data_IF_264154193558
#
_entry.id   IF_264154193558
#
_cell.length_a   1.000
_cell.length_b   1.000
_cell.length_c   1.000
_cell.angle_alpha   90.00
_cell.angle_beta   90.00
_cell.angle_gamma   90.00
#
_symmetry.space_group_name_H-M   'P 1'
#
loop_
_entity.id
_entity.type
_entity.pdbx_description
1 polymer ?
#
# COMPACT_ATOMS: atom_id res chain seq x y z
N UNK A 1 -37.57 -21.88 2.70
CA UNK A 1 -36.78 -21.15 2.72
C UNK A 1 -37.09 -20.03 1.19
N UNK A 2 -37.03 -18.70 2.07
CA UNK A 2 -37.15 -17.33 1.25
C UNK A 2 -36.01 -16.97 0.32
N UNK A 3 -36.26 -17.60 -0.57
CA UNK A 3 -34.89 -17.35 -2.32
C UNK A 3 -34.73 -15.41 -2.00
N UNK A 4 -33.37 -15.32 -1.62
CA UNK A 4 -32.75 -14.23 -1.92
C UNK A 4 -32.19 -13.51 -3.16
N UNK A 5 -32.62 -12.21 -3.39
CA UNK A 5 -32.24 -11.76 -4.61
C UNK A 5 -30.79 -10.70 -4.44
N UNK A 6 -29.61 -11.06 -4.69
CA UNK A 6 -28.51 -10.23 -4.62
C UNK A 6 -28.88 -9.45 -5.54
N UNK A 7 -28.79 -8.03 -5.48
CA UNK A 7 -28.39 -6.68 -5.89
C UNK A 7 -26.63 -6.49 -6.06
N UNK A 8 -25.70 -6.29 -6.95
CA UNK A 8 -24.99 -6.01 -6.46
C UNK A 8 -24.36 -4.50 -7.31
N UNK A 9 -24.28 -3.17 -6.92
CA UNK A 9 -23.82 -2.19 -7.13
C UNK A 9 -22.23 -1.75 -6.98
N UNK A 10 -21.83 -1.12 -7.69
CA UNK A 10 -20.61 -0.92 -7.59
C UNK A 10 -20.13 1.04 -8.60
N UNK A 11 -19.11 1.16 -7.99
CA UNK A 11 -18.44 2.20 -8.45
C UNK A 11 -17.41 2.98 -8.30
N UNK A 12 -16.44 3.51 -9.40
CA UNK A 12 -15.51 3.57 -9.64
C UNK A 12 -14.48 5.13 -9.26
N UNK A 13 -13.47 5.21 -8.29
CA UNK A 13 -13.09 6.09 -8.15
C UNK A 13 -12.86 6.90 -9.25
N UNK A 14 -12.34 6.37 -10.50
CA UNK A 14 -12.74 7.23 -11.73
C UNK A 14 -13.92 7.89 -12.17
N UNK A 15 -14.95 7.54 -12.49
CA UNK A 15 -16.04 7.68 -12.33
C UNK A 15 -16.70 9.07 -12.07
N UNK A 16 -16.08 9.42 -11.48
CA UNK A 16 -16.22 11.52 -11.08
C UNK A 16 -16.87 11.73 -10.11
N UNK A 17 -17.96 11.32 -9.60
CA UNK A 17 -19.16 10.92 -8.66
C UNK A 17 -18.54 11.76 -7.10
N UNK A 18 -17.58 11.26 -6.54
CA UNK A 18 -17.26 11.19 -5.58
C UNK A 18 -16.86 12.55 -4.91
N UNK A 19 -17.36 12.89 -4.39
CA UNK A 19 -17.22 14.43 -3.43
C UNK A 19 -16.55 13.80 -2.00
N UNK A 20 -15.59 14.46 -2.18
CA UNK A 20 -14.21 14.12 -1.04
C UNK A 20 -14.95 14.50 0.26
N UNK A 21 -15.40 13.77 1.31
CA UNK A 21 -16.04 13.71 2.33
C UNK A 21 -17.64 13.62 2.61
N UNK A 22 -18.28 13.33 1.58
CA UNK A 22 -20.01 12.77 2.20
C UNK A 22 -19.75 11.02 2.82
N UNK A 23 -20.66 11.28 3.71
CA UNK A 23 -20.51 10.02 4.20
C UNK A 23 -22.06 9.11 3.10
N UNK A 24 -22.34 9.78 2.13
CA UNK A 24 -23.65 9.51 1.31
C UNK A 24 -22.89 8.75 0.17
N UNK A 25 -23.79 8.25 -0.19
CA UNK A 25 -23.86 7.34 -1.41
C UNK A 25 -23.86 7.74 -2.37
N UNK A 26 -22.85 7.58 -3.52
CA UNK A 26 -23.25 8.54 -4.92
C UNK A 26 -24.11 8.31 -5.59
N UNK A 27 -24.53 9.61 -6.20
CA UNK A 27 -26.20 9.69 -7.06
C UNK A 27 -25.68 8.07 -8.16
N UNK A 28 -24.59 8.12 -8.48
CA UNK A 28 -24.87 6.80 -9.53
C UNK A 28 -25.07 5.58 -9.17
N UNK A 29 -24.56 5.03 -7.23
CA UNK A 29 -24.93 3.93 -6.73
C UNK A 29 -26.36 3.92 -6.83
N UNK A 30 -27.10 5.18 -6.33
CA UNK A 30 -28.38 4.99 -6.18
C UNK A 30 -29.39 4.76 -7.08
N UNK A 31 -29.05 5.42 -8.54
CA UNK A 31 -29.58 5.21 -9.92
C UNK A 31 -29.09 3.95 -10.31
N UNK A 32 -28.38 3.07 -9.88
CA UNK A 32 -28.23 1.90 -9.91
C UNK A 32 -29.10 0.93 -9.33
N UNK A 33 -29.40 1.36 -7.94
CA UNK A 33 -30.47 0.72 -6.98
C UNK A 33 -31.72 1.16 -7.35
N UNK A 34 -31.96 1.86 -8.12
CA UNK A 34 -33.80 2.63 -8.72
C UNK A 34 -33.83 1.63 -9.74
N UNK A 35 -32.80 1.68 -10.78
CA UNK A 35 -33.05 0.86 -11.83
C UNK A 35 -33.13 -1.26 -11.87
N UNK A 36 -32.41 -1.31 -10.83
CA UNK A 36 -32.61 -2.83 -10.32
C UNK A 36 -33.76 -3.41 -10.09
N UNK A 37 -34.22 -2.38 -8.75
CA UNK A 37 -35.32 -2.62 -7.84
C UNK A 37 -36.61 -2.32 -8.66
N UNK A 38 -36.55 -1.58 -10.09
CA UNK A 38 -38.03 -1.07 -10.97
C UNK A 38 -37.77 -2.61 -11.79
N UNK A 39 -36.72 -3.17 -12.17
CA UNK A 39 -36.53 -4.16 -12.82
C UNK A 39 -37.26 -5.24 -12.32
N UNK A 40 -36.93 -5.63 -10.54
CA UNK A 40 -37.82 -6.83 -10.47
C UNK A 40 -39.02 -6.89 -10.31
N UNK A 41 -39.29 -5.28 -9.76
CA UNK A 41 -40.95 -5.61 -9.66
C UNK A 41 -42.07 -5.49 -10.64
N UNK A 42 -40.96 -5.93 -12.32
CA UNK A 42 -41.49 -5.59 -12.84
C UNK A 42 -41.47 -7.08 -13.86
N UNK A 43 -40.81 -7.92 -13.01
CA UNK A 43 -40.97 -9.42 -13.37
C UNK A 43 -41.54 -10.18 -12.72
N UNK A 44 -42.39 -10.86 -13.05
CA UNK A 44 -43.06 -11.86 -12.61
C UNK A 44 -42.65 -13.36 -11.55
N UNK A 45 -41.36 -13.42 -12.43
CA UNK A 45 -40.40 -14.71 -11.93
C UNK A 45 -39.18 -14.10 -11.33
N UNK A 46 -39.32 -13.23 -10.60
CA UNK A 46 -38.67 -12.43 -10.08
C UNK A 46 -38.77 -12.22 -8.56
N UNK A 47 -39.00 -13.37 -7.39
CA UNK A 47 -39.71 -12.99 -6.12
C UNK A 47 -38.61 -13.21 -5.17
N UNK A 48 -39.15 -12.65 -3.87
CA UNK A 48 -37.65 -12.89 -2.58
C UNK A 48 -37.40 -11.93 -2.11
N UNK A 49 -36.40 -12.05 -1.07
CA UNK A 49 -35.69 -11.06 -0.07
C UNK A 49 -34.75 -10.64 -1.14
N UNK A 50 -34.91 -9.18 -1.16
CA UNK A 50 -33.62 -8.20 -1.50
C UNK A 50 -32.50 -7.94 -1.19
N UNK A 51 -31.66 -8.66 -0.79
CA UNK A 51 -30.21 -8.01 -0.64
C UNK A 51 -29.23 -7.34 -1.24
N UNK A 52 -28.45 -6.25 -0.72
CA UNK A 52 -27.91 -4.86 -0.96
C UNK A 52 -26.37 -5.65 -1.32
N UNK A 53 -25.20 -5.50 -1.65
CA UNK A 53 -23.80 -5.39 -1.80
C UNK A 53 -23.11 -4.24 -2.67
N UNK A 54 -22.86 -3.45 -1.84
CA UNK A 54 -22.00 -1.72 -2.31
C UNK A 54 -20.60 -1.87 -2.47
N UNK A 55 -20.21 -2.11 -3.27
CA UNK A 55 -18.41 -1.28 -3.15
C UNK A 55 -18.10 -0.08 -4.08
N UNK A 56 -18.58 0.97 -3.23
CA UNK A 56 -18.11 1.99 -3.68
C UNK A 56 -17.34 2.64 -3.67
N UNK A 57 -16.29 3.46 -4.66
CA UNK A 57 -15.17 3.43 -4.62
C UNK A 57 -14.23 2.23 -5.85
N UNK A 58 -14.74 1.31 -5.54
CA UNK A 58 -13.78 0.29 -5.81
C UNK A 58 -13.40 0.15 -7.09
N UNK A 59 -12.21 -0.22 -8.02
CA UNK A 59 -12.23 -0.82 -9.38
C UNK A 59 -12.89 -2.01 -9.55
N UNK A 60 -13.41 -1.85 -11.00
CA UNK A 60 -13.70 -3.68 -11.53
C UNK A 60 -12.80 -4.73 -12.01
N UNK A 61 -11.43 -4.24 -11.81
CA UNK A 61 -10.02 -4.90 -12.22
C UNK A 61 -9.86 -5.93 -11.85
N UNK A 62 -10.46 -6.10 -10.50
CA UNK A 62 -10.22 -7.63 -9.44
C UNK A 62 -11.20 -7.88 -8.81
N UNK A 63 -11.42 -8.94 -8.01
CA UNK A 63 -12.65 -9.74 -7.41
C UNK A 63 -12.29 -9.33 -5.53
N UNK A 64 -10.83 -8.80 -5.27
CA UNK A 64 -10.81 -8.76 -3.87
C UNK A 64 -11.48 -6.91 -3.16
N UNK A 65 -12.93 -7.20 -3.40
CA UNK A 65 -13.50 -6.24 -3.52
C UNK A 65 -14.92 -6.47 -1.63
N UNK A 66 -14.36 -5.84 -0.90
CA UNK A 66 -15.55 -6.31 0.42
C UNK A 66 -16.96 -6.71 0.30
N UNK A 67 -17.53 -5.82 -0.40
CA UNK A 67 -19.33 -6.56 -0.61
C UNK A 67 -19.16 -7.62 -1.72
N UNK A 68 -18.06 -7.98 -2.68
CA UNK A 68 -18.60 -8.64 -3.82
C UNK A 68 -17.74 -10.02 -2.91
N UNK A 69 -16.72 -10.15 -2.01
CA UNK A 69 -16.47 -11.05 -1.44
C UNK A 69 -17.18 -11.83 -0.10
N UNK A 70 -18.14 -11.03 0.27
CA UNK A 70 -19.31 -11.18 1.34
C UNK A 70 -20.42 -11.86 0.80
N UNK A 71 -20.73 -11.07 -0.66
CA UNK A 71 -21.56 -11.80 -1.75
C UNK A 71 -21.69 -13.25 -1.74
N UNK A 72 -20.31 -14.03 -2.19
CA UNK A 72 -19.79 -15.06 -2.57
C UNK A 72 -19.58 -16.30 -1.43
N UNK A 73 -19.58 -15.26 0.02
CA UNK A 73 -19.54 -16.05 0.72
C UNK A 73 -21.19 -16.41 1.36
N UNK A 74 -21.94 -15.40 1.10
CA UNK A 74 -23.35 -15.67 1.23
C UNK A 74 -24.04 -16.48 0.38
N UNK A 75 -23.56 -16.40 -0.53
CA UNK A 75 -23.93 -17.92 -1.97
C UNK A 75 -23.79 -18.93 -1.78
N UNK A 76 -22.49 -19.36 -0.81
CA UNK A 76 -21.96 -20.44 -0.77
C UNK A 76 -22.71 -21.16 0.65
N UNK A 77 -24.08 -20.66 1.52
CA UNK A 77 -24.61 -20.69 2.51
C UNK A 77 -25.81 -21.29 1.30
N UNK A 78 -26.20 -20.77 0.03
CA UNK A 78 -27.32 -21.16 -0.70
C UNK A 78 -28.28 -20.75 -0.65
N UNK A 79 -28.59 -19.53 0.04
CA UNK A 79 -29.34 -18.77 0.31
C UNK A 79 -30.02 -17.93 -0.54
N UNK A 80 -29.04 -17.20 -1.49
CA UNK A 80 -28.95 -16.70 -2.98
C UNK A 80 -29.25 -17.39 -4.13
N UNK A 81 -30.34 -17.03 -4.58
CA UNK A 81 -30.39 -17.79 -6.00
C UNK A 81 -30.54 -16.71 -7.07
N UNK A 82 -30.67 -15.63 -7.37
CA UNK A 82 -30.29 -14.66 -8.02
C UNK A 82 -29.17 -13.57 -7.92
N UNK A 83 -28.31 -13.25 -8.83
CA UNK A 83 -27.90 -12.20 -8.53
C UNK A 83 -27.87 -11.24 -9.89
N UNK A 84 -28.18 -10.30 -9.43
CA UNK A 84 -28.45 -9.03 -10.42
C UNK A 84 -27.55 -7.82 -10.65
N UNK A 85 -26.92 -7.39 -11.92
CA UNK A 85 -26.28 -6.30 -11.94
C UNK A 85 -26.86 -5.27 -13.06
N UNK A 86 -26.87 -3.87 -12.79
CA UNK A 86 -26.87 -3.21 -13.87
C UNK A 86 -26.35 -2.96 -15.08
N UNK A 87 -25.22 -3.83 -15.26
CA UNK A 87 -24.35 -3.77 -16.35
C UNK A 87 -23.59 -5.08 -16.26
N UNK A 88 -22.87 -5.54 -16.78
CA UNK A 88 -22.03 -6.58 -16.87
C UNK A 88 -20.02 -6.12 -16.29
N UNK A 89 -20.10 -4.51 -16.98
CA UNK A 89 -19.26 -4.16 -16.26
C UNK A 89 -19.00 -4.01 -14.29
N UNK A 90 -20.29 -3.86 -14.24
CA UNK A 90 -20.56 -3.70 -12.59
C UNK A 90 -19.90 -5.10 -12.07
N UNK A 91 -19.98 -6.34 -12.41
CA UNK A 91 -19.10 -7.41 -11.84
C UNK A 91 -17.76 -7.39 -12.38
N UNK A 92 -17.47 -6.88 -13.10
CA UNK A 92 -15.89 -6.68 -13.37
C UNK A 92 -15.59 -6.55 -14.49
N UNK A 93 -14.09 -5.94 -14.96
CA UNK A 93 -13.88 -5.27 -16.14
C UNK A 93 -12.83 -6.39 -16.67
N UNK A 94 -12.06 -7.65 -15.75
CA UNK A 94 -11.78 -8.59 -16.55
C UNK A 94 -12.44 -9.92 -16.70
N UNK A 95 -12.01 -9.84 -18.01
CA UNK A 95 -12.63 -10.81 -19.38
C UNK A 95 -12.77 -11.96 -18.77
N UNK A 96 -11.55 -12.59 -18.18
CA UNK A 96 -11.73 -13.87 -17.82
C UNK A 96 -12.29 -14.36 -16.30
N UNK A 97 -11.81 -13.22 -15.55
CA UNK A 97 -12.40 -13.80 -14.35
C UNK A 97 -13.99 -13.76 -14.07
N UNK A 98 -14.56 -12.35 -14.76
CA UNK A 98 -16.40 -12.34 -15.10
C UNK A 98 -16.77 -13.93 -15.82
N UNK A 99 -15.91 -14.28 -16.45
CA UNK A 99 -15.99 -15.42 -17.73
C UNK A 99 -16.34 -16.73 -16.75
N UNK A 100 -15.16 -16.48 -15.94
CA UNK A 100 -15.13 -17.74 -15.18
C UNK A 100 -16.50 -18.00 -13.97
N UNK A 101 -17.06 -16.91 -13.30
CA UNK A 101 -17.56 -16.73 -12.75
C UNK A 101 -19.31 -17.00 -13.33
N UNK A 102 -19.56 -16.40 -14.62
CA UNK A 102 -20.97 -16.40 -15.28
C UNK A 102 -21.09 -17.58 -15.94
N UNK A 103 -19.73 -18.09 -16.18
CA UNK A 103 -19.95 -19.79 -16.67
C UNK A 103 -19.68 -21.00 -16.20
N UNK A 104 -18.91 -20.89 -14.87
CA UNK A 104 -18.74 -21.86 -13.97
C UNK A 104 -18.88 -21.83 -12.84
N UNK A 105 -19.14 -20.78 -12.01
CA UNK A 105 -19.35 -20.71 -10.57
C UNK A 105 -20.48 -20.68 -10.58
N UNK A 106 -21.40 -19.60 -10.72
CA UNK A 106 -22.88 -19.35 -10.82
C UNK A 106 -23.78 -20.90 -11.34
N UNK A 107 -23.13 -20.68 -12.40
CA UNK A 107 -24.36 -22.32 -12.58
C UNK A 107 -23.66 -23.28 -11.98
N UNK A 108 -23.03 -23.59 -11.47
CA UNK A 108 -22.22 -24.76 -10.70
C UNK A 108 -23.00 -24.97 -9.07
N UNK A 109 -23.20 -23.27 -8.85
CA UNK A 109 -24.19 -23.23 -7.31
C UNK A 109 -25.56 -22.83 -7.81
N UNK A 110 -25.97 -23.05 -8.81
CA UNK A 110 -27.45 -23.11 -9.33
C UNK A 110 -27.64 -21.88 -9.18
N UNK A 111 -27.62 -20.47 -9.56
CA UNK A 111 -27.23 -19.20 -9.23
C UNK A 111 -28.10 -18.61 -10.42
N UNK A 112 -28.71 -18.28 -10.66
CA UNK A 112 -29.18 -17.26 -11.87
C UNK A 112 -28.67 -16.16 -12.18
N UNK A 113 -28.07 -15.62 -13.35
CA UNK A 113 -27.46 -14.12 -13.41
C UNK A 113 -28.40 -13.43 -14.54
N UNK A 114 -28.16 -12.29 -13.77
CA UNK A 114 -28.76 -10.96 -14.56
C UNK A 114 -28.02 -10.07 -14.76
N UNK A 115 -27.61 -9.46 -15.73
CA UNK A 115 -27.26 -7.77 -16.20
C UNK A 115 -28.52 -7.23 -17.38
N UNK A 116 -28.92 -6.06 -16.44
CA UNK A 116 -29.93 -5.84 -16.86
C UNK A 116 -29.95 -5.27 -18.43
N UNK A 117 -28.90 -4.00 -18.34
CA UNK A 117 -28.49 -3.28 -19.55
C UNK A 117 -27.79 -3.79 -20.71
N UNK A 118 -27.68 -5.36 -20.16
CA UNK A 118 -26.59 -6.25 -21.56
C UNK A 118 -28.22 -7.17 -21.80
N UNK A 119 -29.52 -6.86 -21.30
CA UNK A 119 -30.54 -7.95 -21.62
C UNK A 119 -30.03 -9.45 -21.22
N UNK A 120 -28.61 -9.40 -20.17
CA UNK A 120 -28.75 -10.70 -20.60
C UNK A 120 -28.99 -11.19 -19.07
N UNK A 121 -29.77 -12.84 -19.45
CA UNK A 121 -29.96 -13.64 -18.50
C UNK A 121 -29.34 -15.10 -18.50
N UNK A 122 -28.95 -15.58 -17.63
CA UNK A 122 -28.26 -16.80 -17.63
C UNK A 122 -29.01 -18.19 -17.87
N UNK A 123 -30.51 -18.10 -17.23
CA UNK A 123 -31.44 -19.08 -17.41
C UNK A 123 -32.31 -19.06 -18.64
N UNK A 124 -32.30 -17.94 -19.98
CA UNK A 124 -32.78 -17.66 -20.95
C UNK A 124 -31.99 -18.09 -22.12
N UNK A 125 -30.71 -18.69 -21.86
CA UNK A 125 -29.56 -19.07 -22.75
C UNK A 125 -29.86 -20.77 -22.75
N UNK A 126 -30.11 -21.11 -23.75
CA UNK A 126 -30.24 -22.50 -24.19
C UNK A 126 -28.36 -23.25 -24.10
N UNK A 127 -28.82 -23.82 -23.07
CA UNK A 127 -27.45 -24.52 -22.83
C UNK A 127 -26.32 -23.91 -21.69
N UNK A 128 -26.48 -22.90 -20.64
CA UNK A 128 -25.92 -22.01 -19.87
C UNK A 128 -24.46 -21.76 -20.17
N UNK A 129 -24.26 -21.67 -21.68
CA UNK A 129 -23.07 -20.94 -22.33
C UNK A 129 -23.56 -19.68 -22.38
N UNK A 130 -22.65 -18.71 -22.02
CA UNK A 130 -22.68 -17.19 -22.29
C UNK A 130 -22.76 -17.24 -24.10
N UNK A 131 -23.63 -16.22 -24.73
CA UNK A 131 -23.96 -15.69 -26.21
C UNK A 131 -22.35 -15.10 -26.14
N UNK A 132 -22.21 -15.39 -27.68
CA UNK A 132 -21.24 -14.49 -28.77
C UNK A 132 -21.13 -13.27 -28.06
N UNK A 133 -22.15 -12.40 -27.90
CA UNK A 133 -22.70 -11.08 -27.28
C UNK A 133 -21.90 -10.69 -26.45
N UNK A 134 -22.05 -11.65 -25.40
CA UNK A 134 -21.52 -11.11 -24.29
C UNK A 134 -19.82 -10.98 -23.80
N UNK A 135 -19.48 -12.28 -24.68
CA UNK A 135 -18.01 -12.42 -25.40
C UNK A 135 -17.34 -10.98 -25.73
N UNK A 136 -18.18 -10.68 -26.88
CA UNK A 136 -18.25 -9.31 -27.61
C UNK A 136 -18.14 -8.28 -26.75
N UNK A 137 -18.98 -7.78 -26.00
CA UNK A 137 -19.10 -6.88 -25.59
C UNK A 137 -17.95 -6.78 -24.00
N UNK A 138 -17.70 -8.05 -23.48
CA UNK A 138 -16.25 -8.02 -22.88
C UNK A 138 -15.05 -7.72 -23.33
N UNK A 139 -14.99 -8.44 -24.23
CA UNK A 139 -13.48 -8.36 -25.09
C UNK A 139 -13.33 -6.69 -26.00
N UNK A 140 -14.46 -6.05 -26.32
CA UNK A 140 -14.93 -4.50 -26.66
C UNK A 140 -14.43 -3.42 -25.31
N UNK A 141 -15.09 -4.01 -24.40
CA UNK A 141 -15.06 -2.62 -22.99
C UNK A 141 -13.58 -2.88 -22.19
N UNK A 142 -12.68 -4.43 -22.40
CA UNK A 142 -11.56 -4.70 -22.49
C UNK A 142 -10.24 -3.42 -23.07
N UNK A 143 -11.06 -3.83 -24.56
CA UNK A 143 -10.09 -2.76 -25.54
C UNK A 143 -10.33 -1.16 -25.67
N UNK A 144 -11.63 -1.29 -25.38
CA UNK A 144 -11.83 0.72 -24.69
C UNK A 144 -11.13 0.99 -23.49
N UNK A 145 -10.97 0.16 -22.69
CA UNK A 145 -9.96 0.76 -21.15
C UNK A 145 -8.54 0.60 -21.65
N UNK A 146 -8.10 0.04 -22.57
CA UNK A 146 -6.50 -0.27 -23.00
C UNK A 146 -6.17 0.63 -23.93
N UNK A 147 -7.72 1.39 -24.35
CA UNK A 147 -7.27 2.36 -25.70
C UNK A 147 -7.02 3.78 -24.69
N UNK A 148 -8.23 3.92 -23.48
CA UNK A 148 -7.97 5.08 -22.72
C UNK A 148 -7.05 5.62 -22.02
N UNK A 149 -6.36 3.74 -21.70
CA UNK A 149 -5.32 3.99 -20.60
C UNK A 149 -4.31 3.91 -21.85
N UNK A 150 -4.04 4.15 -22.90
CA UNK A 150 -2.90 4.43 -24.32
C UNK A 150 -3.14 5.69 -24.63
N UNK A 151 -4.13 6.65 -24.29
CA UNK A 151 -4.49 7.83 -24.60
C UNK A 151 -3.84 9.06 -23.24
N UNK A 152 -4.62 8.07 -22.14
CA UNK A 152 -3.63 8.61 -21.18
C UNK A 152 -2.56 9.12 -20.82
N UNK A 153 -1.45 7.73 -21.42
CA UNK A 153 -0.59 7.39 -21.25
C UNK A 153 0.23 8.70 -22.04
N UNK A 154 -0.08 9.00 -23.56
CA UNK A 154 0.31 9.27 -24.25
C UNK A 154 0.50 11.13 -24.15
N UNK A 155 -0.82 11.25 -23.50
CA UNK A 155 -1.41 12.72 -22.51
C UNK A 155 -0.29 13.08 -21.93
N UNK A 156 0.21 11.96 -20.70
CA UNK A 156 0.95 12.20 -19.59
C UNK A 156 2.64 12.53 -20.80
N UNK A 157 3.02 11.48 -21.18
CA UNK A 157 4.34 11.43 -22.01
C UNK A 157 4.42 12.91 -22.74
N UNK A 158 3.33 13.88 -22.94
CA UNK A 158 3.76 14.79 -24.16
C UNK A 158 3.38 16.10 -22.99
N UNK A 159 3.07 16.03 -22.09
CA UNK A 159 2.96 16.93 -20.46
C UNK A 159 4.67 17.03 -20.11
N UNK A 160 4.92 15.84 -19.89
CA UNK A 160 6.37 15.38 -19.33
C UNK A 160 7.37 15.75 -20.28
N UNK A 161 7.25 15.53 -21.65
CA UNK A 161 8.22 16.22 -22.53
C UNK A 161 8.04 17.88 -22.80
N UNK A 162 6.87 18.46 -22.34
CA UNK A 162 6.72 19.83 -22.43
C UNK A 162 7.56 20.35 -20.89
N UNK A 163 7.85 19.69 -20.23
CA UNK A 163 8.41 19.97 -18.75
C UNK A 163 7.00 20.52 -17.86
N UNK A 164 6.04 19.57 -18.06
CA UNK A 164 5.01 20.22 -17.31
C UNK A 164 5.03 19.08 -16.12
N UNK A 165 5.07 19.18 -14.80
CA UNK A 165 4.96 18.31 -13.87
C UNK A 165 3.65 17.80 -13.68
N UNK A 166 3.22 16.53 -13.94
CA UNK A 166 1.97 16.05 -13.42
C UNK A 166 1.79 15.00 -12.23
N UNK A 167 2.63 15.18 -11.24
CA UNK A 167 2.72 14.28 -9.95
C UNK A 167 2.53 15.21 -9.10
N UNK A 168 1.35 15.25 -7.83
CA UNK A 168 2.17 16.17 -6.86
C UNK A 168 2.85 15.55 -5.51
N UNK A 169 3.55 14.66 -6.17
CA UNK A 169 4.59 14.31 -5.00
C UNK A 169 5.99 14.98 -5.58
N UNK A 170 6.39 16.45 -5.23
CA UNK A 170 7.42 17.17 -5.16
C UNK A 170 8.32 16.38 -4.63
N UNK A 171 9.88 16.75 -4.96
CA UNK A 171 10.85 16.53 -4.04
C UNK A 171 11.41 17.35 -2.42
N UNK A 172 11.71 16.68 -1.99
CA UNK A 172 12.64 17.93 -0.43
C UNK A 172 13.00 19.14 -1.47
N UNK A 173 12.77 20.11 -1.40
CA UNK A 173 13.35 21.58 -1.35
C UNK A 173 12.59 21.90 -2.57
N UNK A 174 11.43 21.84 -3.19
CA UNK A 174 10.67 22.28 -4.24
C UNK A 174 8.98 22.07 -3.60
N UNK A 175 8.69 22.70 -3.66
CA UNK A 175 6.86 22.75 -3.58
C UNK A 175 6.11 23.38 -5.00
N UNK A 176 4.93 22.49 -5.18
CA UNK A 176 3.96 22.80 -6.53
C UNK A 176 3.28 23.77 -6.48
N UNK A 177 3.28 24.36 -7.65
CA UNK A 177 2.58 25.47 -7.56
C UNK A 177 1.70 25.52 -8.71
N UNK A 178 0.14 24.72 -8.34
CA UNK A 178 -0.36 24.27 -9.21
C UNK A 178 -1.26 25.49 -10.21
N UNK A 179 -1.50 26.61 -9.79
CA UNK A 179 -1.67 28.45 -10.24
C UNK A 179 -0.57 28.34 -11.63
N UNK A 180 0.76 28.32 -11.24
CA UNK A 180 2.16 28.50 -11.79
C UNK A 180 2.52 27.68 -13.16
N UNK A 181 1.39 27.06 -13.91
CA UNK A 181 1.61 26.10 -14.99
C UNK A 181 2.20 24.80 -14.61
N UNK A 182 1.83 24.26 -13.63
CA UNK A 182 2.26 22.92 -12.95
C UNK A 182 3.45 22.95 -12.97
N UNK A 183 4.28 23.35 -12.81
CA UNK A 183 5.73 23.71 -12.47
C UNK A 183 5.63 23.97 -10.75
N UNK A 184 7.32 23.42 -10.29
CA UNK A 184 8.16 23.37 -8.97
C UNK A 184 8.53 24.34 -9.12
N UNK A 185 8.75 25.19 -7.89
CA UNK A 185 9.35 26.22 -7.70
C UNK A 185 9.55 25.47 -6.11
N UNK A 186 11.30 26.68 -5.75
CA UNK A 186 12.02 26.18 -4.83
C UNK A 186 10.98 26.70 -3.51
N UNK A 187 11.58 25.98 -2.65
CA UNK A 187 10.70 25.94 -1.42
C UNK A 187 12.17 26.80 0.07
N UNK A 188 11.82 27.96 0.08
CA UNK A 188 12.99 28.60 0.56
C UNK A 188 13.31 28.40 2.41
N UNK A 189 12.85 27.35 2.93
CA UNK A 189 12.77 26.51 3.69
C UNK A 189 13.40 25.51 3.82
N UNK A 190 12.86 25.13 2.48
CA UNK A 190 13.80 23.31 1.81
C UNK A 190 14.78 23.09 1.60
N UNK A 191 14.93 24.21 0.56
CA UNK A 191 16.18 24.48 -0.51
C UNK A 191 17.16 24.44 0.42
N UNK A 192 17.38 25.46 1.32
CA UNK A 192 19.17 25.87 1.96
C UNK A 192 19.47 24.09 2.49
N UNK A 193 18.09 22.87 3.26
CA UNK A 193 18.93 21.57 3.83
C UNK A 193 19.69 20.83 2.51
N UNK A 194 18.73 20.99 1.37
CA UNK A 194 19.42 20.44 -0.20
C UNK A 194 20.64 21.24 -0.44
N UNK A 195 21.05 22.25 -0.72
CA UNK A 195 22.06 22.74 -0.71
C UNK A 195 23.10 22.25 0.17
N UNK A 196 23.19 22.60 1.42
CA UNK A 196 24.00 22.10 2.57
C UNK A 196 24.17 20.42 2.25
N UNK A 197 23.35 19.65 1.91
CA UNK A 197 23.68 17.84 1.55
C UNK A 197 24.86 18.50 0.05
N UNK A 198 24.60 19.15 -0.78
CA UNK A 198 25.37 18.85 -1.49
C UNK A 198 26.88 19.46 -1.33
N UNK A 199 26.95 20.86 -0.81
CA UNK A 199 28.44 21.43 -0.18
C UNK A 199 29.32 20.19 0.97
N UNK A 200 28.06 19.78 1.65
CA UNK A 200 29.10 18.51 2.26
C UNK A 200 29.37 17.70 1.18
N UNK A 201 28.59 17.22 0.91
CA UNK A 201 29.26 16.15 -0.64
C UNK A 201 30.28 16.45 -1.51
N UNK A 202 30.53 18.01 -1.81
CA UNK A 202 31.72 18.46 -2.87
C UNK A 202 32.96 18.61 -1.74
N UNK A 203 32.48 18.98 -0.77
CA UNK A 203 34.26 18.44 0.44
C UNK A 203 34.66 17.27 0.74
N UNK A 204 33.93 16.36 -0.09
CA UNK A 204 34.66 14.51 0.06
C UNK A 204 34.15 14.02 1.24
N UNK A 205 32.85 14.29 1.86
CA UNK A 205 32.18 13.83 2.74
C UNK A 205 31.62 12.46 2.15
N UNK A 206 31.61 11.35 2.89
CA UNK A 206 30.68 10.17 2.95
C UNK A 206 28.97 10.49 3.29
N UNK A 207 28.35 9.87 2.89
CA UNK A 207 26.62 10.53 3.21
C UNK A 207 26.57 9.74 4.61
N UNK A 208 26.93 9.00 5.33
CA UNK A 208 27.21 8.64 6.79
C UNK A 208 27.63 9.81 7.61
N UNK A 209 28.93 11.05 7.25
CA UNK A 209 29.45 12.05 7.66
C UNK A 209 28.54 13.48 7.39
N UNK A 210 27.79 13.05 6.29
CA UNK A 210 26.84 14.32 5.66
C UNK A 210 25.57 13.93 6.74
N UNK A 211 25.18 13.30 6.67
CA UNK A 211 23.69 12.68 7.87
C UNK A 211 24.36 12.92 9.18
N UNK A 212 25.68 13.11 9.43
CA UNK A 212 25.91 13.37 11.15
C UNK A 212 26.04 14.81 10.90
N UNK A 213 26.28 15.65 10.27
CA UNK A 213 26.68 16.85 9.83
C UNK A 213 25.40 17.37 9.65
N UNK A 214 24.44 16.97 8.94
CA UNK A 214 23.14 17.36 9.03
C UNK A 214 22.09 17.67 10.43
N UNK A 215 22.59 16.45 11.14
CA UNK A 215 21.74 16.47 12.57
C UNK A 215 22.87 17.24 13.72
N UNK A 216 23.71 17.36 13.61
CA UNK A 216 24.80 18.46 14.01
C UNK A 216 23.84 19.81 14.02
N UNK A 217 23.95 20.64 12.59
CA UNK A 217 23.03 21.87 12.32
C UNK A 217 21.58 21.93 12.92
N UNK A 218 21.17 20.66 13.45
CA UNK A 218 19.58 20.38 13.65
C UNK A 218 18.45 21.20 12.55
N UNK A 219 19.10 20.33 10.90
CA UNK A 219 18.11 20.94 10.09
C UNK A 219 16.78 19.46 9.95
N UNK A 220 15.74 20.07 9.66
CA UNK A 220 14.92 19.31 9.47
C UNK A 220 14.89 18.11 8.34
N UNK A 221 14.81 16.95 8.61
CA UNK A 221 14.91 16.16 7.36
C UNK A 221 13.52 16.14 6.64
N UNK A 222 13.65 15.75 5.59
CA UNK A 222 12.55 15.43 4.73
C UNK A 222 11.33 15.22 5.31
N UNK A 223 11.12 13.80 5.93
CA UNK A 223 10.01 13.38 6.51
C UNK A 223 9.37 14.31 7.81
N UNK A 224 10.52 15.11 8.51
CA UNK A 224 10.12 16.13 9.66
C UNK A 224 9.30 17.12 8.96
N UNK A 225 10.37 17.65 7.97
CA UNK A 225 9.51 18.69 6.93
C UNK A 225 7.49 18.47 6.57
N UNK A 226 8.18 17.54 6.13
CA UNK A 226 7.16 17.29 5.40
C UNK A 226 5.26 16.74 6.57
N UNK A 227 5.85 16.88 7.69
CA UNK A 227 5.06 16.21 8.81
C UNK A 227 4.60 17.80 9.47
N UNK A 228 5.46 18.48 9.15
CA UNK A 228 5.43 19.93 10.29
C UNK A 228 4.45 20.86 9.01
N UNK A 229 4.77 20.62 7.86
CA UNK A 229 3.52 21.16 6.97
C UNK A 229 2.38 20.71 6.52
N UNK A 230 2.25 19.44 7.19
CA UNK A 230 1.15 18.76 6.74
C UNK A 230 1.11 18.05 5.45
N UNK A 231 1.85 17.81 4.66
CA UNK A 231 2.09 17.39 3.24
C UNK A 231 2.01 16.44 2.95
N UNK A 232 1.93 15.26 4.26
CA UNK A 232 1.31 13.89 4.28
C UNK A 232 0.11 13.52 3.78
N UNK A 233 0.08 13.55 2.38
CA UNK A 233 -1.43 12.97 1.60
C UNK A 233 -1.08 11.16 1.21
N UNK A 234 -1.72 10.58 2.64
CA UNK A 234 -1.52 9.22 2.56
C UNK A 234 -2.27 8.41 3.91
N UNK A 235 -2.43 7.51 3.79
CA UNK A 235 -3.04 6.41 4.70
C UNK A 235 -2.13 5.80 6.27
N UNK A 236 -1.19 6.06 5.39
CA UNK A 236 0.18 6.22 6.72
C UNK A 236 0.93 7.34 7.42
N UNK A 237 0.28 7.92 8.59
CA UNK A 237 0.74 9.36 9.54
C UNK A 237 1.91 8.54 9.89
N UNK A 238 2.94 9.12 9.35
CA UNK A 238 4.34 9.37 10.29
C UNK A 238 4.08 9.48 11.86
N UNK A 239 3.90 8.39 12.24
CA UNK A 239 3.61 7.95 14.01
C UNK A 239 4.86 7.83 14.39
N UNK A 240 6.24 8.26 14.33
CA UNK A 240 7.70 8.68 14.93
C UNK A 240 7.72 9.93 15.00
N UNK A 241 8.26 10.05 16.56
CA UNK A 241 8.39 11.46 17.35
C UNK A 241 9.29 11.60 16.81
N UNK A 242 9.21 13.36 16.53
CA UNK A 242 10.26 14.39 15.73
C UNK A 242 11.80 14.28 16.50
N UNK A 243 11.74 13.96 17.45
CA UNK A 243 13.23 13.58 17.91
C UNK A 243 13.68 12.24 17.24
N UNK A 244 13.25 11.28 16.42
CA UNK A 244 13.81 10.26 16.18
C UNK A 244 13.48 10.41 14.48
N UNK A 245 13.14 11.40 14.35
CA UNK A 245 13.48 11.74 12.58
C UNK A 245 14.80 12.15 12.07
N UNK A 246 15.74 11.36 12.21
CA UNK A 246 17.20 11.89 12.46
C UNK A 246 17.40 11.72 10.73
N UNK A 247 18.63 12.62 10.23
CA UNK A 247 19.00 12.60 9.17
C UNK A 247 19.74 11.17 8.76
N UNK A 248 20.42 10.46 8.32
CA UNK A 248 21.07 8.86 7.83
C UNK A 248 21.33 8.98 6.71
N UNK A 249 22.28 8.01 6.28
CA UNK A 249 22.75 7.87 4.99
C UNK A 249 21.99 7.34 3.58
N UNK A 250 20.73 6.86 4.21
CA UNK A 250 19.58 6.65 2.71
C UNK A 250 18.63 7.88 2.72
N UNK A 251 18.56 8.46 3.40
CA UNK A 251 18.26 10.16 3.20
C UNK A 251 19.10 10.77 1.95
N UNK A 252 20.48 10.97 2.75
CA UNK A 252 21.07 11.81 2.46
C UNK A 252 21.54 11.21 0.26
N UNK A 253 21.81 10.05 0.74
CA UNK A 253 21.66 8.92 -0.53
C UNK A 253 20.69 9.09 -1.70
N UNK A 254 19.81 9.37 -1.30
CA UNK A 254 18.32 9.49 -2.64
C UNK A 254 17.82 10.92 -2.36
N UNK A 255 19.14 12.30 -2.05
CA UNK A 255 18.64 13.34 -2.24
C UNK A 255 20.02 13.61 -3.20
N UNK A 256 21.18 13.09 -3.06
CA UNK A 256 22.29 13.43 -3.69
C UNK A 256 21.93 12.40 -5.37
N UNK A 257 21.27 11.84 -5.23
CA UNK A 257 21.18 10.88 -6.81
C UNK A 257 19.83 11.45 -7.51
N UNK A 258 19.15 12.59 -7.14
CA UNK A 258 18.15 13.65 -7.78
C UNK A 258 18.78 14.22 -8.80
N UNK A 259 18.70 13.65 -9.90
CA UNK A 259 18.79 14.59 -10.76
C UNK A 259 17.66 15.92 -11.21
N UNK A 260 16.74 15.75 -10.36
CA UNK A 260 15.81 17.01 -10.87
C UNK A 260 15.95 18.08 -9.93
N UNK A 261 17.00 17.95 -9.10
CA UNK A 261 17.90 19.54 -8.15
C UNK A 261 18.24 20.53 -9.60
N UNK A 262 19.23 19.84 -10.37
CA UNK A 262 19.68 20.46 -11.58
C UNK A 262 18.73 21.58 -12.67
N UNK A 263 17.44 21.68 -11.99
CA UNK A 263 16.36 21.86 -13.07
C UNK A 263 15.12 21.49 -14.01
N UNK A 264 16.09 19.73 -14.22
CA UNK A 264 15.30 18.92 -14.76
C UNK A 264 14.30 17.76 -14.56
N UNK A 265 12.94 17.95 -15.25
CA UNK A 265 11.83 17.04 -14.81
C UNK A 265 12.32 15.51 -15.29
N UNK A 266 12.17 15.16 -14.48
CA UNK A 266 12.48 13.63 -14.80
C UNK A 266 11.53 12.41 -14.15
N UNK A 267 10.75 12.15 -15.30
CA UNK A 267 9.60 11.47 -15.21
C UNK A 267 9.63 9.95 -16.09
N UNK A 268 8.51 9.31 -16.08
CA UNK A 268 8.49 7.64 -16.69
C UNK A 268 9.76 6.67 -16.11
N UNK A 269 9.82 6.91 -14.87
CA UNK A 269 11.11 5.79 -14.28
C UNK A 269 10.20 4.40 -14.23
N UNK A 270 8.99 4.33 -14.08
CA UNK A 270 8.39 3.25 -13.49
C UNK A 270 7.18 3.02 -14.85
N UNK A 271 6.51 2.23 -15.27
CA UNK A 271 5.33 1.59 -16.06
C UNK A 271 4.77 0.40 -15.25
N UNK A 272 3.83 0.92 -15.31
CA UNK A 272 2.45 -0.32 -15.33
C UNK A 272 2.93 -1.91 -15.93
N UNK A 273 2.55 -3.15 -16.05
CA UNK A 273 3.00 -3.67 -16.80
C UNK A 273 1.79 -4.36 -17.39
N UNK A 274 0.70 -4.17 -17.01
CA UNK A 274 -0.65 -4.20 -18.14
C UNK A 274 -1.82 -3.28 -17.07
N UNK A 275 -3.06 -2.90 -17.76
CA UNK A 275 -4.09 -2.16 -16.82
C UNK A 275 -5.05 -2.89 -15.67
N UNK A 276 -4.67 -4.11 -15.70
CA UNK A 276 -5.58 -4.83 -14.86
C UNK A 276 -4.67 -5.53 -13.26
N UNK A 277 -2.59 -4.88 -13.51
CA UNK A 277 -2.54 -5.78 -12.61
C UNK A 277 -2.30 -4.10 -11.40
N UNK A 278 -1.45 -4.35 -10.34
CA UNK A 278 -0.86 -3.49 -9.62
C UNK A 278 0.60 -3.31 -9.82
N UNK A 279 0.99 -4.56 -10.99
CA UNK A 279 2.48 -5.06 -10.76
C UNK A 279 3.01 -3.73 -11.27
N UNK A 280 4.31 -3.06 -11.02
CA UNK A 280 4.74 -2.09 -11.92
C UNK A 280 6.00 -2.66 -12.03
N UNK A 281 6.81 -2.00 -13.30
CA UNK A 281 8.17 -2.33 -13.79
C UNK A 281 9.33 -1.09 -13.35
N UNK A 282 10.09 -1.19 -13.29
CA UNK A 282 11.01 -0.02 -13.36
C UNK A 282 11.38 -0.09 -14.28
N UNK A 283 12.15 1.30 -15.05
CA UNK A 283 12.30 1.45 -16.47
C UNK A 283 13.96 1.97 -16.48
N UNK A 284 15.16 1.13 -17.33
CA UNK A 284 16.47 1.67 -17.08
C UNK A 284 16.11 3.11 -17.51
N UNK A 285 17.28 3.99 -17.09
CA UNK A 285 17.43 5.42 -17.50
C UNK A 285 17.14 6.01 -19.18
N UNK A 286 17.76 4.79 -19.76
CA UNK A 286 17.88 5.38 -21.07
C UNK A 286 16.45 5.66 -21.57
N UNK A 287 15.22 5.14 -21.22
CA UNK A 287 14.14 5.30 -21.30
C UNK A 287 12.71 6.13 -20.28
N UNK A 288 13.93 6.64 -19.50
CA UNK A 288 13.05 7.95 -18.72
C UNK A 288 13.01 9.47 -19.64
N UNK A 289 11.70 9.88 -19.64
CA UNK A 289 11.43 11.34 -19.79
C UNK A 289 11.71 12.28 -19.46
N UNK A 290 12.99 13.43 -19.58
CA UNK A 290 14.30 13.77 -19.19
C UNK A 290 13.81 15.29 -19.84
N UNK A 291 13.03 16.36 -19.41
CA UNK A 291 12.26 17.92 -19.92
C UNK A 291 13.84 18.77 -18.95
N UNK A 292 14.64 18.80 -19.58
CA UNK A 292 15.63 19.90 -19.26
C UNK A 292 14.98 21.48 -19.12
N UNK A 293 15.77 22.13 -18.32
CA UNK A 293 15.19 23.45 -17.24
C UNK A 293 13.71 23.76 -17.27
N UNK A 294 13.12 22.68 -17.02
CA UNK A 294 11.69 22.67 -16.53
C UNK A 294 11.07 23.66 -15.13
N UNK A 295 12.19 23.52 -14.14
CA UNK A 295 12.17 24.48 -13.01
C UNK A 295 13.52 24.99 -12.68
N UNK A 296 13.23 25.81 -11.86
CA UNK A 296 14.68 26.36 -11.12
C UNK A 296 15.53 25.50 -10.65
N UNK A 297 16.59 25.50 -10.89
CA UNK A 297 17.86 24.83 -9.94
C UNK A 297 18.44 25.16 -8.80
N UNK A 298 18.64 24.00 -7.80
CA UNK A 298 18.81 23.91 -6.49
C UNK A 298 20.18 23.85 -6.48
N UNK A 299 20.42 23.09 -7.64
CA UNK A 299 22.40 22.74 -7.68
C UNK A 299 22.52 23.22 -9.21
N UNK A 300 24.03 23.13 -9.70
CA UNK A 300 24.24 23.31 -11.28
C UNK A 300 24.40 21.80 -11.72
N UNK A 301 24.42 21.69 -12.47
CA UNK A 301 24.72 19.80 -13.11
C UNK A 301 26.21 19.40 -13.22
N UNK A 302 26.94 20.84 -12.65
CA UNK A 302 28.23 20.51 -12.51
C UNK A 302 28.40 19.65 -11.06
N UNK A 303 27.78 20.61 -10.02
CA UNK A 303 28.09 20.07 -9.07
C UNK A 303 27.33 18.79 -8.47
N UNK A 304 26.57 18.44 -9.35
CA UNK A 304 26.12 17.47 -8.96
C UNK A 304 26.63 16.25 -9.91
N UNK A 305 27.41 16.54 -10.73
CA UNK A 305 28.13 15.18 -11.31
C UNK A 305 29.36 15.43 -10.13
N UNK A 306 30.00 16.28 -9.40
CA UNK A 306 31.26 16.17 -9.28
C UNK A 306 30.90 15.20 -7.94
N UNK A 307 28.93 15.67 -7.30
CA UNK A 307 29.05 14.86 -5.73
C UNK A 307 29.13 13.46 -6.61
N UNK A 308 28.26 12.92 -7.62
CA UNK A 308 27.86 11.27 -7.99
C UNK A 308 28.86 11.21 -7.99
N UNK A 309 30.33 11.72 -8.23
CA UNK A 309 31.63 11.16 -8.24
C UNK A 309 32.18 10.79 -7.30
N UNK A 310 32.48 11.33 -6.30
CA UNK A 310 32.33 11.66 -4.79
C UNK A 310 31.34 10.13 -4.51
N UNK A 311 30.65 10.09 -4.58
CA UNK A 311 29.95 9.00 -4.03
C UNK A 311 29.86 7.58 -4.80
N UNK A 312 30.35 7.23 -5.63
CA UNK A 312 30.53 6.57 -6.79
C UNK A 312 31.61 5.60 -6.21
N UNK A 313 32.96 6.54 -5.41
CA UNK A 313 34.01 5.69 -4.91
C UNK A 313 33.59 5.02 -3.15
N UNK A 314 32.42 5.16 -2.89
CA UNK A 314 32.02 3.82 -1.74
C UNK A 314 31.70 2.89 -2.45
N UNK A 315 32.04 2.03 -2.06
CA UNK A 315 31.99 0.36 -2.38
C UNK A 315 30.42 0.22 -2.07
N UNK A 316 29.27 -0.40 -2.69
CA UNK A 316 28.18 -0.43 -1.72
C UNK A 316 28.32 -2.03 -1.52
N UNK A 317 28.71 -2.16 -0.32
CA UNK A 317 28.50 -3.33 1.28
C UNK A 317 27.31 -3.89 0.33
N UNK A 318 27.29 -4.91 0.28
CA UNK A 318 26.91 -6.41 -1.08
C UNK A 318 26.33 -6.83 0.58
N UNK A 319 25.53 -6.42 1.27
CA UNK A 319 24.70 -7.24 2.01
C UNK A 319 24.46 -8.54 1.63
N UNK A 320 25.12 -10.03 1.74
CA UNK A 320 24.99 -11.42 1.13
C UNK A 320 23.29 -11.60 1.56
N UNK A 321 22.29 -11.58 0.85
CA UNK A 321 21.40 -11.93 1.74
C UNK A 321 21.47 -13.13 2.52
N UNK A 322 21.24 -12.78 4.12
CA UNK A 322 21.94 -13.72 5.09
C UNK A 322 20.64 -14.49 5.33
N UNK A 323 21.09 -16.09 5.38
CA UNK A 323 20.58 -17.20 6.52
C UNK A 323 19.54 -16.82 6.28
N UNK A 324 18.27 -17.51 6.04
CA UNK A 324 16.99 -17.06 6.45
C UNK A 324 17.12 -17.46 8.16
N UNK A 325 16.59 -16.73 8.81
CA UNK A 325 16.50 -17.36 10.49
C UNK A 325 15.27 -16.83 10.67
N UNK A 326 14.61 -18.08 12.04
CA UNK A 326 13.51 -17.63 12.32
C UNK A 326 12.81 -16.56 12.81
N UNK A 327 13.41 -15.71 13.38
CA UNK A 327 12.94 -14.07 14.38
C UNK A 327 12.99 -13.51 13.20
N UNK A 328 13.16 -13.80 11.63
CA UNK A 328 13.80 -12.70 10.78
C UNK A 328 12.62 -11.56 10.53
N UNK A 329 12.58 -10.16 11.09
CA UNK A 329 11.75 -9.32 10.65
C UNK A 329 10.19 -9.35 11.74
N UNK A 330 10.88 -9.70 12.68
CA UNK A 330 9.61 -10.77 14.10
C UNK A 330 10.41 -9.65 15.20
N UNK A 331 12.06 -9.39 15.18
CA UNK A 331 12.25 -8.65 16.66
C UNK A 331 12.26 -7.38 16.17
N UNK A 332 11.85 -6.39 17.16
CA UNK A 332 12.00 -4.71 17.35
C UNK A 332 12.82 -4.39 18.44
N UNK A 333 13.92 -3.49 18.16
CA UNK A 333 14.22 -2.52 19.13
C UNK A 333 13.15 -1.99 20.28
N UNK A 334 13.32 -2.26 21.45
CA UNK A 334 12.29 -2.00 22.51
C UNK A 334 12.28 -0.05 22.73
N UNK A 335 13.49 0.55 22.29
CA UNK A 335 12.93 2.00 22.13
C UNK A 335 12.51 2.68 21.02
N UNK A 336 12.66 2.25 19.67
CA UNK A 336 12.17 2.85 18.34
C UNK A 336 11.55 2.15 17.75
N UNK A 337 11.10 0.89 18.38
CA UNK A 337 10.20 -0.26 17.53
C UNK A 337 10.16 -0.69 16.14
N UNK A 338 11.50 -0.02 15.52
CA UNK A 338 12.01 -0.53 14.23
C UNK A 338 12.36 -2.08 14.44
N UNK A 339 12.45 -2.74 13.45
CA UNK A 339 13.05 -3.84 13.42
C UNK A 339 15.06 -3.86 13.70
N UNK A 340 14.74 -4.98 14.27
CA UNK A 340 16.89 -5.21 14.68
C UNK A 340 17.39 -5.89 13.19
N UNK A 341 18.12 -5.11 12.93
CA UNK A 341 18.84 -5.61 11.85
C UNK A 341 19.92 -7.32 12.65
N UNK A 342 20.34 -8.12 11.54
CA UNK A 342 21.01 -9.47 11.64
C UNK A 342 22.25 -9.83 10.81
N UNK A 343 23.19 -9.52 11.81
CA UNK A 343 24.36 -9.78 10.79
C UNK A 343 25.37 -10.47 11.60
N UNK A 344 26.59 -11.13 10.72
CA UNK A 344 27.88 -11.84 11.52
C UNK A 344 28.88 -11.09 11.88
N UNK A 345 29.63 -10.85 13.17
CA UNK A 345 30.41 -9.75 13.49
C UNK A 345 31.01 -10.62 15.03
N UNK A 346 32.57 -10.82 14.40
CA UNK A 346 33.38 -11.00 15.42
C UNK A 346 33.09 -12.93 15.21
N UNK A 347 32.62 -13.77 13.77
CA UNK A 347 32.40 -14.93 13.86
C UNK A 347 30.53 -15.00 14.39
N UNK A 348 30.16 -14.37 15.22
CA UNK A 348 28.67 -15.07 16.29
C UNK A 348 27.72 -13.82 15.03
N UNK A 349 26.90 -14.54 14.92
CA UNK A 349 25.40 -13.75 14.56
C UNK A 349 24.66 -12.71 15.82
N UNK A 350 24.71 -11.72 15.21
CA UNK A 350 24.00 -10.55 16.46
C UNK A 350 22.86 -9.88 16.18
N UNK A 351 22.07 -9.78 16.67
CA UNK A 351 20.96 -8.29 16.32
C UNK A 351 21.77 -6.89 17.37
N UNK A 352 20.98 -6.04 15.98
CA UNK A 352 21.48 -5.06 16.81
C UNK A 352 20.10 -3.77 16.01
N UNK A 353 20.52 -2.66 16.90
CA UNK A 353 19.27 -1.48 16.29
C UNK A 353 20.41 -0.70 15.03
N UNK A 354 19.71 -0.48 13.88
CA UNK A 354 19.75 -0.01 12.69
C UNK A 354 20.00 1.38 13.02
N UNK A 355 19.15 1.50 13.88
CA UNK A 355 18.66 3.09 13.65
C UNK A 355 19.63 3.76 14.80
N UNK A 356 19.86 3.05 15.94
CA UNK A 356 21.49 3.60 16.74
C UNK A 356 22.34 4.12 15.70
N UNK A 357 22.73 2.78 14.89
CA UNK A 357 24.28 2.65 14.40
C UNK A 357 23.82 3.71 13.53
N UNK A 358 22.97 4.18 12.59
CA UNK A 358 23.38 5.09 11.93
C UNK A 358 23.06 6.86 12.73
N UNK A 359 22.49 6.92 13.66
CA UNK A 359 22.30 8.30 14.47
C UNK A 359 23.04 8.08 15.06
N UNK A 360 24.22 7.37 15.89
CA UNK A 360 24.64 7.25 16.90
C UNK A 360 24.63 8.61 17.80
N UNK A 361 24.90 9.01 18.68
CA UNK A 361 24.67 10.64 19.56
C UNK A 361 22.95 10.87 19.56
N UNK A 362 23.09 11.43 18.42
CA UNK A 362 21.53 11.73 18.39
C UNK A 362 20.48 10.77 18.50
N UNK A 363 20.21 8.93 19.05
CA UNK A 363 19.46 8.71 18.93
C UNK A 363 19.61 8.07 20.25
N UNK A 364 18.43 8.13 21.04
CA UNK A 364 17.98 8.00 22.47
C UNK A 364 18.21 6.01 22.20
N UNK A 365 18.21 5.38 21.33
CA UNK A 365 18.17 3.79 21.88
C UNK A 365 18.95 3.29 22.09
N UNK A 366 19.20 1.97 22.92
CA UNK A 366 20.38 1.68 23.55
C UNK A 366 21.27 0.81 22.38
N UNK A 367 22.61 0.79 22.10
CA UNK A 367 23.52 0.63 21.36
C UNK A 367 24.24 -1.18 21.75
N UNK A 368 23.27 -2.11 22.05
CA UNK A 368 23.29 -3.24 22.52
C UNK A 368 23.65 -4.01 21.09
N UNK A 369 24.68 -5.22 20.93
CA UNK A 369 24.62 -6.26 20.17
C UNK A 369 24.18 -7.27 20.83
N UNK A 370 23.15 -8.08 20.20
CA UNK A 370 21.95 -8.64 21.16
C UNK A 370 23.06 -10.42 20.27
N UNK A 371 23.49 -11.65 20.90
CA UNK A 371 24.18 -12.64 20.25
C UNK A 371 22.31 -13.16 19.66
N UNK A 372 22.54 -13.85 18.83
CA UNK A 372 21.47 -14.85 18.08
C UNK A 372 20.80 -15.93 18.82
N UNK A 373 21.70 -16.49 19.55
CA UNK A 373 21.62 -17.63 20.63
C UNK A 373 21.00 -17.63 21.71
N UNK A 374 21.17 -16.00 22.20
CA UNK A 374 20.93 -15.59 23.71
C UNK A 374 19.19 -15.32 23.22
N UNK A 375 18.60 -14.46 22.05
CA UNK A 375 18.19 -13.99 22.00
C UNK A 375 16.64 -15.08 21.73
N UNK A 376 17.33 -16.31 21.32
CA UNK A 376 16.49 -17.46 20.72
C UNK A 376 15.99 -18.21 21.69
N UNK A 377 17.05 -18.46 23.05
CA UNK A 377 17.06 -18.69 24.10
C UNK A 377 15.92 -18.18 25.20
N UNK A 378 15.70 -16.94 24.63
CA UNK A 378 14.72 -16.32 25.60
C UNK A 378 13.19 -16.43 25.07
N UNK A 379 13.29 -15.85 23.73
CA UNK A 379 11.75 -16.63 22.70
C UNK A 379 11.47 -17.37 23.12
N UNK A 380 12.21 -19.15 23.25
CA UNK A 380 12.04 -20.24 23.42
C UNK A 380 11.12 -20.39 24.65
N UNK A 381 11.96 -19.77 25.49
CA UNK A 381 11.64 -19.78 27.11
C UNK A 381 9.96 -19.44 27.20
N UNK A 382 10.06 -17.77 26.69
CA UNK A 382 8.73 -17.64 26.47
C UNK A 382 7.79 -17.86 25.79
N UNK A 383 7.98 -18.29 24.92
CA UNK A 383 6.73 -19.44 24.34
C UNK A 383 6.81 -20.68 24.74
N UNK A 384 7.96 -21.04 25.24
CA UNK A 384 7.12 -22.69 26.51
C UNK A 384 6.39 -22.25 27.95
N UNK A 385 6.56 -21.36 28.34
CA UNK A 385 6.19 -20.52 29.02
C UNK A 385 4.54 -19.99 29.17
N UNK A 386 4.36 -19.74 27.85
CA UNK A 386 2.88 -19.21 27.52
C UNK A 386 2.05 -20.80 27.12
N UNK A 387 2.66 -21.57 26.38
CA UNK A 387 2.00 -23.15 25.86
C UNK A 387 1.92 -23.82 27.15
N UNK A 388 2.83 -23.88 28.41
CA UNK A 388 2.53 -24.50 29.54
C UNK A 388 1.11 -23.53 30.68
N UNK A 389 1.16 -22.01 29.87
CA UNK A 389 -0.22 -21.36 30.92
C UNK A 389 -1.59 -22.04 30.05
N UNK A 390 -1.13 -22.11 28.97
CA UNK A 390 -2.08 -22.28 28.61
C UNK A 390 -2.63 -24.12 28.59
N UNK A 391 -1.80 -24.90 28.90
CA UNK A 391 -2.10 -26.05 29.05
C UNK A 391 -2.89 -26.00 30.43
N UNK A 392 -2.00 -25.84 31.47
CA UNK A 392 -2.56 -25.46 32.70
C UNK A 392 -4.11 -25.16 32.70
N UNK A 393 -4.52 -23.49 31.74
CA UNK A 393 -5.89 -22.92 31.50
C UNK A 393 -6.68 -24.59 31.04
N UNK A 394 -6.42 -25.10 30.33
CA UNK A 394 -6.72 -26.33 29.17
C UNK A 394 -7.46 -27.45 30.22
N UNK A 395 -6.06 -28.07 30.90
CA UNK A 395 -6.52 -28.74 32.03
C UNK A 395 -7.35 -28.41 33.18
N UNK A 396 -7.71 -27.21 33.30
CA UNK A 396 -8.47 -26.65 34.73
C UNK A 396 -10.45 -26.48 33.91
N UNK A 397 -10.22 -26.09 32.60
CA UNK A 397 -11.24 -26.04 32.07
C UNK A 397 -12.03 -27.44 31.70
N UNK A 398 -11.13 -28.56 31.57
CA UNK A 398 -11.81 -29.85 31.57
C UNK A 398 -12.18 -30.44 32.84
N UNK A 399 -11.58 -29.94 33.93
CA UNK A 399 -11.89 -30.17 35.30
C UNK A 399 -13.15 -29.54 35.90
N UNK A 400 -13.43 -28.11 35.19
CA UNK A 400 -14.03 -27.52 35.37
C UNK A 400 -15.77 -28.31 34.54
N UNK A 401 -15.57 -28.87 33.36
CA UNK A 401 -17.12 -29.40 33.10
C UNK A 401 -17.71 -29.98 34.26
N UNK A 402 -17.15 -30.73 35.36
CA UNK A 402 -17.51 -31.08 36.40
C UNK A 402 -17.71 -30.23 37.94
N UNK A 403 -17.22 -29.06 37.80
CA UNK A 403 -17.84 -27.65 39.24
C UNK A 403 -17.84 -26.81 38.65
N UNK A 404 -19.12 -26.27 39.34
CA UNK A 404 -19.40 -24.66 39.11
C UNK A 404 -18.43 -23.65 39.31
N UNK A 405 -18.40 -22.86 37.68
CA UNK A 405 -17.20 -21.67 37.70
C UNK A 405 -17.00 -20.86 38.93
N UNK A 406 -15.96 -20.96 39.62
CA UNK A 406 -15.46 -19.70 40.47
C UNK A 406 -14.80 -18.49 39.14
N UNK A 407 -15.43 -17.53 38.90
CA UNK A 407 -14.29 -16.67 38.15
C UNK A 407 -12.77 -16.40 38.20
N UNK A 408 -12.22 -16.63 37.37
CA UNK A 408 -10.90 -16.56 37.34
C UNK A 408 -10.59 -14.74 37.25
N UNK A 409 -9.73 -14.24 37.66
CA UNK A 409 -9.84 -13.12 37.59
C UNK A 409 -8.60 -12.83 36.44
N UNK A 410 -10.06 -12.55 35.42
CA UNK A 410 -9.07 -11.43 34.04
C UNK A 410 -7.96 -10.61 34.59
N UNK A 411 -8.17 -9.93 35.13
CA UNK A 411 -7.13 -8.65 36.16
C UNK A 411 -5.25 -9.84 35.96
N UNK A 412 -5.23 -10.52 36.85
CA UNK A 412 -4.10 -11.40 37.04
C UNK A 412 -3.69 -12.41 35.95
N UNK A 413 -4.62 -12.27 34.65
CA UNK A 413 -3.77 -13.21 33.34
C UNK A 413 -3.22 -11.75 32.76
N UNK A 414 -3.96 -10.32 32.57
CA UNK A 414 -3.94 -9.60 32.00
C UNK A 414 -2.18 -8.64 32.94
N UNK A 415 -2.34 -8.80 34.23
CA UNK A 415 -1.10 -8.38 34.73
C UNK A 415 0.09 -9.17 34.65
N UNK A 416 -0.49 -10.43 34.15
CA UNK A 416 1.16 -11.26 33.71
C UNK A 416 1.49 -11.27 32.30
N UNK A 417 0.24 -10.79 31.62
CA UNK A 417 0.69 -10.94 30.00
C UNK A 417 1.18 -9.29 30.13
N UNK A 418 0.79 -8.51 30.85
CA UNK A 418 1.70 -6.95 30.43
C UNK A 418 2.83 -6.85 31.00
N UNK A 419 3.18 -7.96 32.01
CA UNK A 419 4.55 -8.11 33.00
C UNK A 419 5.42 -9.13 31.84
N UNK A 420 5.22 -9.59 31.20
CA UNK A 420 5.84 -10.28 29.65
C UNK A 420 6.52 -9.52 28.84
N UNK A 421 5.21 -8.40 28.48
CA UNK A 421 5.62 -7.22 27.70
C UNK A 421 6.66 -6.22 27.98
N UNK A 422 6.49 -6.34 29.30
CA UNK A 422 7.64 -5.30 30.35
C UNK A 422 8.83 -5.45 30.62
N UNK A 423 8.87 -6.84 30.33
CA UNK A 423 9.87 -7.81 29.80
C UNK A 423 11.04 -8.16 28.41
N UNK A 424 9.72 -8.10 27.85
CA UNK A 424 9.88 -8.06 26.06
C UNK A 424 10.61 -6.83 25.72
N UNK A 425 9.72 -5.45 26.63
CA UNK A 425 10.64 -3.78 26.30
C UNK A 425 11.76 -3.58 26.78
N UNK A 426 12.14 -4.79 27.33
CA UNK A 426 14.16 -4.70 28.34
C UNK A 426 15.05 -5.43 27.73
N UNK A 427 14.58 -5.75 26.32
CA UNK A 427 14.98 -6.51 25.59
C UNK A 427 15.35 -6.02 24.14
#
# INVERSE_FOLDING_TARGET
MNDKIAIYLRLSLADGDLKKGSKDESNSIENQRMLLHDYIGKQEDLFGEIVEYVDDGYTGTNFNRPAFQKMIVDLKQGDIKVIMVKDLSRLGRDYIGVGDYIEQIFPLMGVRFIAVNNSFDSMKLNNGTPGIEVVVSNLVNNMYSRDIAKKIRAALETNWKNGKATCTNVPFGYVWNKKGGQRWEIDPEAAPCVKKVFELALSGRNTTQIAYGMNELNLPTPGLYAKRKNLLMGSNPIIAPDSEMLWNAAIVWRILRRYEYTGALVMGRRKKIDVNTTSVRTLPEDKWIIAENAHEAIVTKDEYYQAQKAIRNVTPIQYKVGDDFALKGKICCGNCNRQLRHERQYGEMVFYCGYKRSAGKFSKCYGGYYREYSVNAKVARAIKTVFYALDVVNQGMQEKQSITVRCVDIEDLEKQAEAIRVEQIKL
#
